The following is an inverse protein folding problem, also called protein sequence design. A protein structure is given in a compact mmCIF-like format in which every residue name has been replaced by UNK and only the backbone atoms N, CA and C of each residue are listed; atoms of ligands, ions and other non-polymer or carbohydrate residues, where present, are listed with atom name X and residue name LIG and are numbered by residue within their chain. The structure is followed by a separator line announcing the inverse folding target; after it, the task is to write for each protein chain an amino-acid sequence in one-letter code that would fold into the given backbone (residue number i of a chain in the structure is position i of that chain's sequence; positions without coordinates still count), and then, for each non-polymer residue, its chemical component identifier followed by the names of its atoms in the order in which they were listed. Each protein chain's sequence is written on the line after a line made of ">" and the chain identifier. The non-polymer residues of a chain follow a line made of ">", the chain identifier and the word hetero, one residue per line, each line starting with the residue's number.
data_IF_869796332817
#
_entry.id   IF_869796332817
#
_cell.length_a   1.000
_cell.length_b   1.000
_cell.length_c   1.000
_cell.angle_alpha   90.00
_cell.angle_beta   90.00
_cell.angle_gamma   90.00
#
_symmetry.space_group_name_H-M   'P 1'
#
loop_
_entity.id
_entity.type
_entity.pdbx_description
1 polymer ?
#
# COMPACT_ATOMS: atom_id res chain seq x y z
N UNK A 1 -36.21 1.82 -51.63
CA UNK A 1 -36.49 1.52 -49.76
C UNK A 1 -35.53 0.70 -49.43
N UNK A 2 -34.44 0.80 -49.32
CA UNK A 2 -33.71 -0.44 -49.39
C UNK A 2 -32.14 0.11 -48.21
N UNK A 3 -31.72 1.50 -48.31
CA UNK A 3 -30.90 1.77 -47.79
C UNK A 3 -31.11 2.40 -46.04
N UNK A 4 -32.80 1.83 -45.72
CA UNK A 4 -32.38 2.36 -43.85
C UNK A 4 -32.11 1.36 -43.31
N UNK A 5 -32.33 0.23 -43.86
CA UNK A 5 -32.23 -0.93 -42.71
C UNK A 5 -31.41 -1.49 -42.17
N UNK A 6 -29.88 -1.15 -43.35
CA UNK A 6 -28.63 -1.95 -42.99
C UNK A 6 -28.18 -0.75 -41.91
N UNK A 7 -28.18 0.30 -42.19
CA UNK A 7 -27.83 1.33 -41.04
C UNK A 7 -28.26 1.39 -39.32
N UNK A 8 -29.44 0.47 -39.35
CA UNK A 8 -30.23 -0.05 -38.30
C UNK A 8 -29.31 -1.21 -37.13
N UNK A 9 -29.07 -2.03 -37.92
CA UNK A 9 -28.39 -3.20 -37.91
C UNK A 9 -26.89 -2.95 -37.70
N UNK A 10 -26.30 -2.28 -37.71
CA UNK A 10 -25.45 -1.84 -37.68
C UNK A 10 -24.67 -1.01 -36.85
N UNK A 11 -25.95 -0.17 -36.16
CA UNK A 11 -26.10 0.55 -35.03
C UNK A 11 -26.42 -0.64 -33.30
N UNK A 12 -27.15 -1.21 -33.92
CA UNK A 12 -27.41 -2.20 -32.72
C UNK A 12 -26.11 -3.40 -32.82
N UNK A 13 -25.07 -3.89 -33.46
CA UNK A 13 -24.15 -4.36 -33.81
C UNK A 13 -22.93 -3.39 -32.77
N UNK A 14 -22.95 -2.21 -33.01
CA UNK A 14 -21.91 -1.29 -32.31
C UNK A 14 -22.22 -1.12 -30.85
N UNK A 15 -23.29 -0.92 -30.57
CA UNK A 15 -23.95 -0.80 -29.54
C UNK A 15 -24.01 -1.88 -28.22
N UNK A 16 -24.48 -3.23 -28.68
CA UNK A 16 -23.36 -4.67 -28.10
C UNK A 16 -22.32 -4.67 -27.64
N UNK A 17 -21.54 -4.11 -28.77
CA UNK A 17 -20.08 -4.63 -28.76
C UNK A 17 -19.26 -3.62 -27.56
N UNK A 18 -19.82 -2.18 -27.70
CA UNK A 18 -19.48 -1.46 -26.91
C UNK A 18 -19.68 -2.00 -24.96
N UNK A 19 -20.88 -2.57 -25.11
CA UNK A 19 -21.47 -2.83 -23.61
C UNK A 19 -20.82 -4.63 -23.48
N UNK A 20 -20.41 -5.29 -24.26
CA UNK A 20 -19.56 -6.50 -23.60
C UNK A 20 -17.79 -6.18 -23.39
N UNK A 21 -17.56 -5.13 -24.31
CA UNK A 21 -16.23 -4.38 -24.17
C UNK A 21 -16.15 -3.57 -22.38
N UNK A 22 -17.09 -2.70 -22.53
CA UNK A 22 -17.15 -2.22 -20.82
C UNK A 22 -17.63 -2.86 -19.72
N UNK A 23 -18.17 -4.45 -20.01
CA UNK A 23 -18.48 -5.19 -19.00
C UNK A 23 -17.42 -6.02 -18.89
N UNK A 24 -16.66 -5.92 -19.51
CA UNK A 24 -15.30 -6.95 -19.68
C UNK A 24 -14.10 -6.09 -19.24
N UNK A 25 -14.05 -4.59 -19.28
CA UNK A 25 -13.45 -3.76 -18.69
C UNK A 25 -13.64 -3.57 -17.47
N UNK A 26 -14.81 -3.45 -17.10
CA UNK A 26 -15.38 -3.56 -15.63
C UNK A 26 -15.29 -4.46 -14.60
N UNK A 27 -15.31 -5.45 -15.37
CA UNK A 27 -15.63 -6.86 -14.67
C UNK A 27 -13.83 -7.11 -14.44
N UNK A 28 -12.65 -6.67 -15.33
CA UNK A 28 -11.38 -6.98 -15.11
C UNK A 28 -11.13 -5.71 -14.09
N UNK A 29 -11.54 -4.10 -13.99
CA UNK A 29 -11.23 -3.46 -13.02
C UNK A 29 -12.09 -3.64 -11.59
N UNK A 30 -12.80 -4.37 -11.93
CA UNK A 30 -13.13 -5.13 -10.16
C UNK A 30 -12.67 -6.40 -9.86
N UNK A 31 -11.95 -7.41 -10.64
CA UNK A 31 -11.49 -8.07 -10.61
C UNK A 31 -9.91 -8.14 -9.78
N UNK A 32 -9.55 -6.86 -9.97
CA UNK A 32 -7.99 -6.49 -9.14
C UNK A 32 -8.55 -5.79 -8.21
N UNK A 33 -9.81 -5.20 -7.95
CA UNK A 33 -10.47 -4.81 -6.84
C UNK A 33 -10.66 -5.87 -5.66
N UNK A 34 -10.81 -7.22 -6.06
CA UNK A 34 -11.32 -8.31 -5.54
C UNK A 34 -10.58 -9.09 -4.68
N UNK A 35 -9.46 -9.05 -4.92
CA UNK A 35 -8.26 -9.61 -3.97
C UNK A 35 -8.76 -8.47 -2.50
N UNK A 36 -9.21 -8.86 -2.07
CA UNK A 36 -9.91 -9.27 -0.78
C UNK A 36 -9.09 -9.72 0.00
N UNK A 37 -7.94 -9.23 0.39
CA UNK A 37 -7.10 -9.46 0.89
C UNK A 37 -7.49 -9.39 2.27
N UNK A 38 -7.69 -11.04 2.95
CA UNK A 38 -8.61 -10.63 4.59
C UNK A 38 -7.71 -9.58 5.43
N UNK A 39 -7.97 -9.07 5.92
CA UNK A 39 -8.09 -7.97 7.28
C UNK A 39 -6.95 -8.50 7.99
N UNK A 40 -5.86 -9.10 7.90
CA UNK A 40 -5.15 -9.09 8.56
C UNK A 40 -4.57 -8.34 9.97
N UNK A 41 -4.51 -8.02 11.01
CA UNK A 41 -4.47 -6.96 11.84
C UNK A 41 -3.46 -6.57 11.53
N UNK A 42 -2.38 -5.33 11.91
CA UNK A 42 -1.43 -4.72 12.04
C UNK A 42 -0.77 -5.48 13.01
N UNK A 43 -0.92 -6.16 14.61
CA UNK A 43 -0.97 -6.62 15.59
C UNK A 43 -0.38 -8.36 15.39
N UNK A 44 -1.07 -8.95 14.06
CA UNK A 44 -0.64 -10.06 13.49
C UNK A 44 0.17 -9.85 12.66
N UNK A 45 0.28 -9.44 11.81
CA UNK A 45 1.20 -9.34 10.58
C UNK A 45 2.34 -8.71 10.59
N UNK A 46 2.77 -8.33 11.42
CA UNK A 46 4.14 -7.65 11.69
C UNK A 46 5.30 -8.51 12.19
N UNK A 47 4.64 -8.78 13.45
CA UNK A 47 5.53 -10.53 13.80
C UNK A 47 5.48 -11.44 13.22
N UNK A 48 4.39 -12.16 12.73
CA UNK A 48 4.15 -13.09 11.87
C UNK A 48 5.30 -13.21 9.77
N UNK A 49 5.05 -11.73 9.88
CA UNK A 49 5.86 -11.55 8.41
C UNK A 49 7.12 -11.87 8.80
N UNK A 50 7.73 -10.90 9.77
CA UNK A 50 9.30 -11.10 10.59
C UNK A 50 10.05 -12.22 11.06
N UNK A 51 8.84 -13.45 11.75
CA UNK A 51 8.68 -14.73 12.28
C UNK A 51 8.88 -15.55 10.80
N UNK A 52 8.43 -15.41 9.61
CA UNK A 52 8.21 -16.53 8.98
C UNK A 52 8.93 -15.86 7.38
N UNK A 53 9.35 -14.96 7.54
CA UNK A 53 10.22 -14.82 5.99
C UNK A 53 11.19 -14.37 5.89
N UNK A 54 12.28 -14.52 7.13
CA UNK A 54 13.45 -13.99 7.57
C UNK A 54 13.72 -12.28 6.97
N UNK A 55 12.75 -11.58 7.01
CA UNK A 55 12.47 -10.50 6.24
C UNK A 55 13.68 -9.46 6.00
N UNK A 56 14.80 -9.47 4.53
CA UNK A 56 15.10 -9.12 4.56
C UNK A 56 14.79 -8.01 3.97
N UNK A 57 15.74 -6.45 4.61
CA UNK A 57 15.68 -5.35 4.04
C UNK A 57 15.72 -5.01 2.49
N UNK A 58 16.45 -5.70 2.11
CA UNK A 58 16.56 -5.41 0.16
C UNK A 58 15.48 -6.17 -0.30
N UNK A 59 14.90 -7.02 0.14
CA UNK A 59 13.97 -7.64 -0.58
C UNK A 59 12.61 -6.28 -0.26
N UNK A 60 12.59 -5.92 0.96
CA UNK A 60 11.63 -4.79 0.98
C UNK A 60 11.51 -3.85 0.05
N UNK A 61 12.78 -3.51 -0.03
CA UNK A 61 12.63 -2.53 -0.92
C UNK A 61 12.82 -2.74 -2.16
N UNK A 62 13.11 -3.81 -2.75
CA UNK A 62 12.68 -4.08 -4.15
C UNK A 62 11.17 -4.09 -4.50
N UNK A 63 10.01 -4.91 -3.56
CA UNK A 63 9.04 -4.47 -3.17
C UNK A 63 8.45 -3.17 -3.57
N UNK A 64 8.76 -2.05 -3.09
CA UNK A 64 8.58 -1.09 -2.66
C UNK A 64 8.66 -0.08 -4.21
N UNK A 65 10.16 -0.52 -4.57
CA UNK A 65 10.77 -0.49 -5.75
C UNK A 65 9.48 -0.43 -7.33
N UNK A 66 9.08 -1.90 -7.21
CA UNK A 66 8.58 -2.78 -7.66
C UNK A 66 6.65 -1.75 -8.06
N UNK A 67 6.16 -1.93 -6.40
CA UNK A 67 4.81 -1.21 -6.60
C UNK A 67 4.88 0.03 -7.06
N UNK A 68 5.96 0.83 -6.76
CA UNK A 68 5.70 2.37 -7.64
C UNK A 68 6.06 2.17 -8.87
N UNK A 69 6.92 1.42 -9.57
CA UNK A 69 6.80 1.48 -11.16
C UNK A 69 5.67 0.97 -11.44
N UNK A 70 4.59 0.12 -10.86
CA UNK A 70 3.21 -0.65 -11.06
C UNK A 70 2.33 0.29 -10.59
N UNK A 71 2.62 1.89 -10.22
CA UNK A 71 1.68 2.70 -9.59
C UNK A 71 0.60 2.37 -8.29
N UNK A 72 1.17 0.89 -7.88
CA UNK A 72 0.43 0.32 -6.82
C UNK A 72 0.73 1.10 -5.68
N UNK A 73 0.57 2.05 -5.46
CA UNK A 73 0.96 2.91 -4.30
C UNK A 73 0.84 2.28 -2.97
N UNK A 74 -0.88 2.01 -3.10
CA UNK A 74 -1.17 1.03 -1.74
C UNK A 74 -0.40 0.15 -1.12
N UNK A 75 0.43 -1.04 -1.86
CA UNK A 75 1.39 -2.05 -1.40
C UNK A 75 2.58 -1.19 -1.63
N UNK A 76 3.07 -0.07 -2.24
CA UNK A 76 3.91 0.65 -1.90
C UNK A 76 4.37 1.39 -0.24
N UNK A 77 3.07 2.06 0.06
CA UNK A 77 2.58 2.50 1.44
C UNK A 77 2.99 1.55 2.57
N UNK A 78 2.06 0.46 1.92
CA UNK A 78 2.45 -0.69 3.36
C UNK A 78 3.95 -1.24 3.64
N UNK A 79 4.64 -1.16 1.96
CA UNK A 79 5.70 -2.18 2.50
C UNK A 79 6.58 -1.19 3.19
N UNK A 80 6.61 0.51 2.64
CA UNK A 80 7.51 1.39 2.82
C UNK A 80 7.32 1.64 4.55
N UNK A 81 6.32 1.49 5.30
CA UNK A 81 5.88 1.20 6.68
C UNK A 81 6.52 0.62 7.55
N UNK A 82 6.51 -1.02 7.17
CA UNK A 82 7.14 -1.98 6.96
C UNK A 82 8.74 -1.79 7.26
N UNK A 83 9.15 -1.61 6.48
CA UNK A 83 10.44 -1.12 6.25
C UNK A 83 11.21 -0.14 7.58
N UNK A 84 10.35 0.89 7.47
CA UNK A 84 10.12 1.57 8.70
C UNK A 84 10.43 0.91 9.90
N UNK A 85 9.21 -0.20 10.45
CA UNK A 85 9.27 -0.63 11.86
C UNK A 85 10.38 -1.56 12.17
N UNK A 86 10.78 -2.38 10.84
CA UNK A 86 11.73 -3.21 10.68
C UNK A 86 13.59 -1.99 10.87
N UNK A 87 13.77 -1.20 10.93
CA UNK A 87 15.08 0.03 10.49
C UNK A 87 14.94 0.36 12.01
N UNK A 88 13.43 0.81 12.53
CA UNK A 88 13.37 1.17 13.78
C UNK A 88 14.34 0.36 15.09
N UNK A 89 13.47 -1.22 14.73
CA UNK A 89 13.61 -2.56 15.74
C UNK A 89 15.28 -2.56 14.98
N UNK A 90 15.63 -2.77 14.88
CA UNK A 90 17.33 -2.83 13.54
C UNK A 90 18.08 -1.99 14.88
N UNK A 91 17.72 -0.66 14.80
CA UNK A 91 17.88 0.20 15.91
C UNK A 91 18.10 0.46 16.99
N UNK A 92 17.28 -0.98 17.46
CA UNK A 92 17.14 -0.63 18.85
C UNK A 92 16.40 0.46 19.47
N UNK A 93 15.72 1.06 18.49
CA UNK A 93 14.60 2.18 18.85
C UNK A 93 12.91 1.59 19.84
N UNK A 94 12.87 0.74 18.95
CA UNK A 94 11.67 -0.16 19.23
C UNK A 94 11.74 -1.71 19.42
N UNK A 95 10.94 -2.43 20.11
CA UNK A 95 10.78 -3.38 20.30
C UNK A 95 10.03 -4.49 19.87
N UNK A 96 10.06 -4.96 18.83
CA UNK A 96 8.82 -5.69 18.38
C UNK A 96 8.14 -7.00 19.10
N UNK A 97 6.86 -6.50 19.08
CA UNK A 97 5.87 -7.12 19.98
C UNK A 97 4.48 -7.56 19.05
N UNK A 98 4.38 -8.78 19.43
CA UNK A 98 2.65 -9.25 18.88
C UNK A 98 1.73 -8.53 19.15
N UNK A 99 1.77 -8.44 20.77
CA UNK A 99 0.48 -7.40 21.49
C UNK A 99 0.57 -6.04 21.51
N UNK A 100 2.08 -5.28 20.56
CA UNK A 100 2.11 -3.96 20.56
C UNK A 100 1.34 -3.33 19.47
N UNK A 101 0.29 -1.91 19.40
CA UNK A 101 -0.24 -1.17 18.73
C UNK A 101 0.73 -0.10 17.86
N UNK A 102 0.66 0.22 17.37
CA UNK A 102 1.04 1.44 16.40
C UNK A 102 1.38 2.38 17.42
N UNK A 103 0.36 2.83 18.50
CA UNK A 103 0.83 3.55 19.48
C UNK A 103 1.89 3.67 21.00
N UNK A 104 1.79 2.33 20.69
CA UNK A 104 3.18 1.66 21.79
C UNK A 104 4.39 1.68 21.16
N UNK A 105 4.37 1.15 20.13
CA UNK A 105 5.87 1.52 19.36
C UNK A 105 6.15 3.28 19.30
N UNK A 106 5.05 4.30 18.84
CA UNK A 106 5.67 5.91 19.06
C UNK A 106 5.81 6.01 20.13
N UNK A 107 5.49 5.55 21.29
CA UNK A 107 5.77 5.79 22.93
C UNK A 107 7.23 5.44 23.34
N UNK A 108 7.40 4.13 22.50
CA UNK A 108 8.93 3.98 22.71
C UNK A 108 10.15 4.89 22.20
N UNK A 109 9.32 5.62 20.91
CA UNK A 109 10.50 6.37 20.06
C UNK A 109 10.99 7.23 21.00
N UNK A 110 12.44 8.08 20.72
CA UNK A 110 12.58 9.63 20.92
C UNK A 110 11.67 10.33 20.98
N UNK A 111 11.41 11.55 21.27
CA UNK A 111 10.63 12.91 21.23
C UNK A 111 10.48 13.05 19.61
N UNK A 112 11.48 13.12 19.80
CA UNK A 112 11.99 13.54 17.84
C UNK A 112 11.19 13.14 16.76
N UNK A 113 11.63 11.63 17.18
CA UNK A 113 10.67 10.89 16.16
C UNK A 113 9.01 10.77 15.92
N UNK A 114 8.55 10.90 17.47
CA UNK A 114 7.21 10.79 17.08
C UNK A 114 6.30 11.13 16.54
N UNK A 115 6.25 12.63 16.28
CA UNK A 115 5.57 13.64 15.47
C UNK A 115 5.59 12.81 13.86
N UNK A 116 6.76 12.52 13.26
CA UNK A 116 6.89 11.75 11.88
C UNK A 116 6.15 10.43 11.89
N UNK A 117 6.54 9.61 12.75
CA UNK A 117 6.40 8.33 13.11
C UNK A 117 4.63 8.30 12.92
N UNK A 118 4.17 9.36 13.90
CA UNK A 118 2.65 8.99 13.96
C UNK A 118 2.02 9.85 12.43
N UNK A 119 2.49 10.95 11.44
CA UNK A 119 2.04 11.05 10.50
C UNK A 119 2.26 10.29 9.40
N UNK A 120 3.37 9.17 9.92
CA UNK A 120 3.14 7.75 8.45
C UNK A 120 2.64 6.93 9.20
N UNK A 121 2.65 6.47 10.29
CA UNK A 121 1.12 5.63 10.36
C UNK A 121 -0.12 6.06 10.68
N UNK A 122 -0.47 7.53 10.31
CA UNK A 122 -1.60 7.75 9.72
C UNK A 122 -1.95 7.63 8.29
N UNK A 123 -1.20 7.72 7.72
CA UNK A 123 -1.23 7.30 6.33
C UNK A 123 -1.35 5.93 6.02
N UNK A 124 -0.52 5.39 6.87
CA UNK A 124 -0.52 3.46 6.51
C UNK A 124 -2.25 3.40 6.77
N UNK A 125 -2.58 3.65 7.97
CA UNK A 125 -3.60 3.41 9.00
C UNK A 125 -5.35 3.75 7.67
N UNK A 126 -5.17 4.88 7.10
CA UNK A 126 -6.05 5.03 6.33
C UNK A 126 -5.98 4.48 4.90
N UNK A 127 -4.72 4.44 4.41
CA UNK A 127 -4.62 3.53 2.94
C UNK A 127 -4.91 2.27 3.19
N UNK A 128 -4.29 1.16 4.37
CA UNK A 128 -4.29 -0.07 4.45
C UNK A 128 -5.87 -0.47 5.02
N UNK A 129 -6.40 0.30 6.02
CA UNK A 129 -7.51 -0.05 6.28
C UNK A 129 -9.28 0.73 6.31
N UNK A 130 -8.73 1.63 5.87
CA UNK A 130 -9.80 2.88 5.22
C UNK A 130 -9.96 3.10 4.24
N UNK A 131 -9.67 1.89 3.33
CA UNK A 131 -9.69 1.99 1.47
C UNK A 131 -9.52 3.24 1.49
N UNK A 132 -8.72 4.26 1.73
CA UNK A 132 -8.62 5.75 1.36
C UNK A 132 -7.84 5.08 0.07
N UNK A 133 -8.13 6.02 -1.00
CA UNK A 133 -7.43 6.10 -2.54
C UNK A 133 -5.97 6.14 -2.08
N UNK A 134 -5.30 5.54 -2.31
CA UNK A 134 -3.34 5.58 -2.51
C UNK A 134 -2.67 6.16 -3.84
N UNK A 135 -2.30 7.28 -3.54
CA UNK A 135 -1.79 8.44 -5.10
C UNK A 135 -0.56 8.50 -4.56
N UNK A 136 0.29 8.66 -5.56
CA UNK A 136 2.02 8.82 -5.63
C UNK A 136 1.75 9.82 -4.90
N UNK A 137 1.42 11.36 -4.84
CA UNK A 137 1.34 12.43 -3.68
C UNK A 137 1.54 11.96 -2.59
N UNK A 138 0.50 10.89 -1.91
CA UNK A 138 0.23 10.22 -0.72
C UNK A 138 1.35 9.48 -0.05
N UNK A 139 1.95 8.33 -1.39
CA UNK A 139 3.63 8.00 -0.95
C UNK A 139 4.63 9.03 -0.67
N UNK A 140 4.63 9.73 -1.59
CA UNK A 140 5.61 10.81 -1.37
C UNK A 140 5.64 11.65 -0.51
N UNK A 141 4.76 11.99 0.21
CA UNK A 141 4.93 12.09 1.62
C UNK A 141 4.72 10.98 2.65
N UNK A 142 4.54 10.18 2.38
CA UNK A 142 4.49 8.65 3.51
C UNK A 142 6.24 8.70 3.14
N UNK A 143 6.79 8.94 2.18
CA UNK A 143 8.30 8.73 2.11
C UNK A 143 9.30 10.15 2.54
N UNK A 144 8.92 10.91 2.80
CA UNK A 144 9.43 12.14 3.33
C UNK A 144 9.66 11.91 5.10
N UNK A 145 8.06 11.37 5.61
CA UNK A 145 8.19 11.03 6.93
C UNK A 145 9.35 9.35 7.33
N UNK A 146 9.29 9.26 6.10
CA UNK A 146 9.71 7.45 6.46
C UNK A 146 11.71 8.03 6.34
N UNK A 147 11.60 8.90 5.69
CA UNK A 147 13.53 9.42 5.47
C UNK A 147 13.48 10.09 6.71
N UNK A 148 12.89 10.59 7.18
CA UNK A 148 13.28 11.24 9.08
C UNK A 148 13.55 10.53 9.65
N UNK A 149 12.90 9.31 9.80
CA UNK A 149 12.83 7.94 10.73
C UNK A 149 13.87 6.83 10.26
N UNK A 150 14.49 7.31 9.30
CA UNK A 150 15.74 6.21 8.77
C UNK A 150 17.16 7.19 8.87
N UNK A 151 17.03 8.46 9.04
CA UNK A 151 18.65 9.05 8.77
C UNK A 151 19.59 8.82 9.34
N UNK A 152 19.03 8.15 10.93
CA UNK A 152 20.17 7.72 11.84
C UNK A 152 21.25 6.68 11.68
N UNK A 153 21.11 5.99 10.57
CA UNK A 153 21.98 4.96 10.47
C UNK A 153 23.14 5.20 9.93
N UNK A 154 23.44 6.69 9.73
CA UNK A 154 24.90 7.06 8.81
C UNK A 154 25.43 8.20 10.10
N UNK A 155 25.08 7.74 11.28
CA UNK A 155 25.97 8.73 12.36
C UNK A 155 26.25 8.08 13.28
N UNK A 156 26.55 6.92 13.45
CA UNK A 156 27.50 6.22 14.47
C UNK A 156 28.95 5.06 13.56
#
# INVERSE_FOLDING_TARGET
>A
MCKSQHISEISKMFGGFCLVVFGILFAYRNSIFKNKSKKETVEEYIPNIVAKEGLDVEKIRQAIEQAENEGDYRSAIRNLYLLVILSLANAKLIKLHIEKTNTDYRKELPKKYQADFRKLTRIFDFVWYGDYPASETLFAQAKTYASTLNREKNVA
#
